data_IF_658160094060
#
_entry.id   IF_658160094060
#
_cell.length_a   1.000
_cell.length_b   1.000
_cell.length_c   1.000
_cell.angle_alpha   90.00
_cell.angle_beta   90.00
_cell.angle_gamma   90.00
#
_symmetry.space_group_name_H-M   'P 1'
#
loop_
_entity.id
_entity.type
_entity.pdbx_description
1 polymer ?
#
# COMPACT_ATOMS: atom_id res chain seq x y z
N UNK A 1 4.83 -1.26 8.24
CA UNK A 1 3.08 -1.59 8.70
C UNK A 1 2.06 -2.37 7.96
N UNK A 2 2.73 -2.21 6.71
CA UNK A 2 2.24 -3.12 5.71
C UNK A 2 2.03 -5.04 5.69
N UNK A 3 2.82 -5.23 5.66
CA UNK A 3 2.65 -6.69 6.61
C UNK A 3 1.84 -7.39 7.26
N UNK A 4 1.74 -6.53 8.17
CA UNK A 4 0.81 -6.45 9.36
C UNK A 4 -0.80 -6.38 9.16
N UNK A 5 -1.27 -5.49 7.99
CA UNK A 5 -2.02 -5.29 7.29
C UNK A 5 -2.57 -6.43 6.37
N UNK A 6 -1.35 -6.88 5.65
CA UNK A 6 -1.77 -8.09 4.41
C UNK A 6 -2.20 -9.19 5.59
N UNK A 7 -1.21 -9.38 6.65
CA UNK A 7 -1.69 -10.83 7.43
C UNK A 7 -3.09 -10.79 7.93
N UNK A 8 -3.37 -9.52 8.63
CA UNK A 8 -4.85 -9.16 9.12
C UNK A 8 -6.07 -9.45 7.96
N UNK A 9 -5.58 -8.91 6.82
CA UNK A 9 -7.06 -9.09 6.00
C UNK A 9 -6.72 -10.95 5.16
N UNK A 10 -5.55 -11.15 5.23
CA UNK A 10 -4.83 -12.84 4.61
C UNK A 10 -6.24 -13.34 5.94
N UNK A 11 -5.79 -13.56 7.26
CA UNK A 11 -6.51 -13.98 8.11
C UNK A 11 -8.06 -13.44 8.21
N UNK A 12 -8.85 -12.50 7.86
CA UNK A 12 -9.76 -12.23 7.82
C UNK A 12 -10.58 -12.78 6.35
N UNK A 13 -9.77 -13.28 5.42
CA UNK A 13 -10.33 -13.59 4.45
C UNK A 13 -10.66 -15.34 4.88
N UNK A 14 -9.49 -15.58 5.50
CA UNK A 14 -9.70 -17.24 6.07
C UNK A 14 -10.92 -17.76 7.07
N UNK A 15 -10.92 -16.55 7.76
CA UNK A 15 -12.02 -16.55 9.04
C UNK A 15 -12.99 -16.36 8.11
N UNK A 16 -13.51 -15.36 7.47
CA UNK A 16 -15.05 -15.39 6.52
C UNK A 16 -15.22 -16.51 5.70
N UNK A 17 -14.09 -17.07 5.08
CA UNK A 17 -14.82 -18.13 4.36
C UNK A 17 -14.88 -19.75 4.88
N UNK A 18 -14.44 -19.44 6.28
CA UNK A 18 -14.59 -20.95 7.26
C UNK A 18 -16.26 -20.94 7.60
N UNK A 19 -16.74 -19.61 7.72
CA UNK A 19 -18.12 -19.14 8.60
C UNK A 19 -19.10 -19.33 7.44
N UNK A 20 -18.77 -19.45 5.99
CA UNK A 20 -19.76 -19.42 4.97
C UNK A 20 -19.82 -20.57 5.01
N UNK A 21 -18.63 -21.46 4.46
CA UNK A 21 -19.13 -23.23 4.39
C UNK A 21 -19.47 -23.83 5.43
N UNK A 22 -19.04 -23.41 6.95
CA UNK A 22 -20.07 -24.15 7.81
C UNK A 22 -21.47 -23.25 7.97
N UNK A 23 -22.06 -22.35 7.63
CA UNK A 23 -23.17 -22.53 7.29
C UNK A 23 -24.06 -22.74 6.16
N UNK A 24 -23.42 -22.88 4.96
CA UNK A 24 -23.62 -23.71 4.29
C UNK A 24 -23.79 -25.76 4.27
N UNK A 25 -23.22 -26.15 5.18
CA UNK A 25 -23.06 -27.98 5.99
C UNK A 25 -24.22 -27.98 6.81
N UNK A 26 -24.69 -27.27 7.47
CA UNK A 26 -25.80 -26.93 8.43
C UNK A 26 -26.75 -26.47 8.09
N UNK A 27 -27.26 -26.61 6.20
CA UNK A 27 -28.52 -25.96 5.67
C UNK A 27 -29.10 -24.74 6.33
N UNK A 28 -28.39 -24.35 7.12
CA UNK A 28 -29.16 -22.80 6.92
C UNK A 28 -29.36 -21.84 6.06
N UNK A 29 -30.43 -21.52 5.49
CA UNK A 29 -30.94 -20.16 4.68
C UNK A 29 -30.09 -19.19 5.05
N UNK A 30 -28.51 -18.92 4.15
CA UNK A 30 -27.66 -17.71 4.43
C UNK A 30 -28.48 -16.13 4.09
N UNK A 31 -29.07 -16.14 5.09
CA UNK A 31 -29.56 -14.58 5.54
C UNK A 31 -28.55 -13.52 5.56
N UNK A 32 -27.15 -14.16 6.13
CA UNK A 32 -26.24 -13.32 6.68
C UNK A 32 -25.22 -12.41 5.07
N UNK A 33 -24.91 -11.31 5.52
CA UNK A 33 -24.00 -10.39 4.80
C UNK A 33 -22.87 -11.45 3.97
N UNK A 34 -22.40 -11.40 2.60
CA UNK A 34 -21.64 -12.01 2.03
C UNK A 34 -20.61 -11.47 2.39
N UNK A 35 -19.88 -12.33 3.30
CA UNK A 35 -18.19 -11.89 3.74
C UNK A 35 -17.25 -11.61 2.77
N UNK A 36 -17.60 -11.62 1.85
CA UNK A 36 -16.37 -11.23 1.12
C UNK A 36 -16.40 -9.27 1.00
N UNK A 37 -17.94 -9.15 1.34
CA UNK A 37 -18.38 -7.81 1.55
C UNK A 37 -17.76 -6.82 2.14
N UNK A 38 -17.60 -7.64 3.73
CA UNK A 38 -16.98 -7.22 4.83
C UNK A 38 -15.45 -7.04 4.70
N UNK A 39 -14.99 -7.89 3.72
CA UNK A 39 -13.03 -8.35 3.21
C UNK A 39 -13.10 -6.92 2.43
N UNK A 40 -13.96 -6.68 1.97
CA UNK A 40 -13.33 -5.79 0.55
C UNK A 40 -13.77 -4.35 0.91
N UNK A 41 -14.71 -4.14 2.01
CA UNK A 41 -14.64 -2.82 2.82
C UNK A 41 -13.14 -2.80 4.14
N UNK A 42 -12.58 -3.56 4.67
CA UNK A 42 -11.77 -3.76 5.71
C UNK A 42 -10.55 -3.11 5.04
N UNK A 43 -10.82 -3.70 3.14
CA UNK A 43 -9.11 -3.46 2.26
C UNK A 43 -9.59 -2.17 1.65
N UNK A 44 -10.58 -1.77 1.85
CA UNK A 44 -10.61 0.06 1.33
C UNK A 44 -10.70 1.10 2.49
N UNK A 45 -10.83 0.62 3.45
CA UNK A 45 -10.25 1.49 4.93
C UNK A 45 -8.91 1.72 4.86
N UNK A 46 -8.44 0.45 4.19
CA UNK A 46 -6.98 0.31 4.06
C UNK A 46 -6.55 1.34 3.22
N UNK A 47 -7.23 1.35 2.03
CA UNK A 47 -6.57 1.89 0.96
C UNK A 47 -6.77 2.83 1.22
N UNK A 48 -8.02 3.84 1.97
CA UNK A 48 -8.64 5.09 2.56
C UNK A 48 -6.91 5.81 3.06
N UNK A 49 -6.86 4.99 3.96
CA UNK A 49 -5.84 5.14 5.26
C UNK A 49 -4.36 5.55 4.12
N UNK A 50 -3.73 4.41 3.48
CA UNK A 50 -2.71 4.68 2.47
C UNK A 50 -2.82 5.53 1.78
N UNK A 51 -3.62 6.00 1.31
CA UNK A 51 -3.88 7.56 0.14
C UNK A 51 -3.78 8.50 1.01
N UNK A 52 -4.31 8.26 1.89
CA UNK A 52 -4.37 10.28 2.75
C UNK A 52 -3.14 10.06 3.04
N UNK A 53 -2.04 8.95 3.45
CA UNK A 53 -0.83 8.82 3.64
C UNK A 53 0.15 9.66 2.77
N UNK A 54 -0.14 8.72 1.49
CA UNK A 54 0.74 9.10 0.47
C UNK A 54 0.81 10.67 -0.03
N UNK A 55 -0.82 11.56 0.43
CA UNK A 55 -1.03 12.85 0.24
C UNK A 55 -0.29 13.56 1.08
N UNK A 56 -0.14 13.26 2.47
CA UNK A 56 0.80 13.78 3.24
C UNK A 56 2.22 13.73 3.45
N UNK A 57 2.78 12.74 2.90
CA UNK A 57 3.89 12.46 2.10
C UNK A 57 4.41 13.85 0.73
N UNK A 58 3.26 13.57 -0.16
CA UNK A 58 3.59 13.91 -1.14
C UNK A 58 3.63 15.63 -0.84
N UNK A 59 2.93 16.53 -0.16
CA UNK A 59 2.82 17.72 0.77
C UNK A 59 4.28 18.00 1.27
N UNK A 60 4.54 16.65 2.10
CA UNK A 60 5.95 17.19 2.72
C UNK A 60 7.34 17.21 1.42
N UNK A 61 6.71 16.29 0.60
CA UNK A 61 7.76 16.11 -0.52
C UNK A 61 8.01 17.95 -1.20
N UNK A 62 6.68 18.23 -1.53
CA UNK A 62 6.26 19.37 -2.05
C UNK A 62 7.23 20.63 -1.40
N UNK A 63 7.11 20.65 0.29
CA UNK A 63 8.07 21.23 0.69
C UNK A 63 9.10 21.62 0.93
N UNK A 64 9.38 20.08 0.68
CA UNK A 64 10.99 20.08 0.81
C UNK A 64 11.85 20.54 -0.70
N UNK A 65 11.06 20.24 -1.62
CA UNK A 65 11.49 21.18 -2.56
C UNK A 65 11.90 22.55 -2.90
N UNK A 66 10.70 23.15 -2.56
CA UNK A 66 10.46 24.74 -2.07
C UNK A 66 11.89 24.86 -1.49
N UNK A 67 12.33 24.19 0.07
CA UNK A 67 13.38 25.11 0.82
C UNK A 67 14.65 24.17 0.39
N UNK A 68 14.46 23.37 -0.80
CA UNK A 68 15.70 23.17 -1.67
C UNK A 68 16.23 24.13 -2.14
N UNK A 69 14.94 24.58 -3.41
CA UNK A 69 15.15 26.05 -3.75
C UNK A 69 15.65 27.11 -3.66
N UNK A 70 15.42 27.22 -2.54
CA UNK A 70 15.41 28.71 -1.11
C UNK A 70 17.17 28.43 -0.97
N UNK A 71 17.52 26.99 -0.82
CA UNK A 71 18.63 26.95 -0.24
C UNK A 71 19.66 26.71 -1.09
N UNK A 72 19.36 27.04 -2.79
CA UNK A 72 20.39 27.09 -3.49
C UNK A 72 20.82 28.62 -3.61
N UNK A 73 19.65 29.62 -3.33
CA UNK A 73 19.69 31.01 -3.85
C UNK A 73 20.83 30.94 -2.45
N UNK A 74 20.43 30.77 -1.30
CA UNK A 74 21.40 31.10 -0.17
C UNK A 74 22.68 31.11 -0.45
N UNK A 75 23.25 29.23 -0.98
CA UNK A 75 24.60 29.37 -1.38
C UNK A 75 25.19 29.81 -2.03
N UNK A 76 24.59 30.86 -3.20
CA UNK A 76 24.93 31.50 -4.29
C UNK A 76 25.30 32.96 -3.80
N UNK A 77 24.31 33.08 -2.94
CA UNK A 77 24.51 34.54 -2.41
C UNK A 77 26.11 34.42 -1.13
N UNK A 78 25.86 33.41 -0.73
CA UNK A 78 27.51 32.93 0.51
C UNK A 78 28.69 33.30 -0.16
N UNK A 79 28.07 32.33 -1.46
CA UNK A 79 29.69 32.58 -2.19
C UNK A 79 29.97 33.86 -3.17
N UNK A 80 29.07 34.75 -3.41
CA UNK A 80 28.93 35.83 -4.09
C UNK A 80 29.54 37.02 -3.24
N UNK A 81 29.19 36.74 -1.50
CA UNK A 81 29.24 37.43 -0.65
C UNK A 81 31.24 37.13 0.26
N UNK A 82 31.83 36.01 -0.44
CA UNK A 82 33.06 35.79 0.15
C UNK A 82 32.76 34.87 1.48
N UNK A 83 31.97 34.25 1.61
CA UNK A 83 31.16 33.67 2.93
C UNK A 83 31.70 32.39 2.75
N UNK A 84 32.34 31.71 2.60
CA UNK A 84 32.86 30.12 2.71
C UNK A 84 32.04 29.34 3.85
N UNK A 85 32.32 29.57 5.06
CA UNK A 85 31.83 29.21 6.30
C UNK A 85 30.12 29.27 6.09
N UNK A 86 29.30 29.78 5.45
CA UNK A 86 28.46 30.19 5.44
C UNK A 86 27.81 29.42 4.05
N UNK A 87 28.53 29.11 3.51
CA UNK A 87 28.46 28.26 2.00
C UNK A 87 28.42 26.83 2.23
N UNK A 88 29.63 26.69 2.81
CA UNK A 88 29.82 25.25 3.47
C UNK A 88 28.18 24.74 4.44
N UNK A 89 27.99 25.32 5.29
CA UNK A 89 26.71 25.51 6.11
C UNK A 89 25.67 24.86 5.42
N UNK A 90 25.47 25.46 4.27
CA UNK A 90 23.88 25.69 3.44
C UNK A 90 24.37 24.59 3.06
N UNK A 91 25.03 24.25 2.55
CA UNK A 91 25.50 23.12 1.50
C UNK A 91 25.41 21.25 2.23
N UNK A 92 25.19 21.32 3.61
CA UNK A 92 25.81 20.68 4.82
C UNK A 92 24.20 20.31 4.57
N UNK A 93 23.43 21.38 5.13
CA UNK A 93 21.84 21.66 5.24
C UNK A 93 20.63 20.98 4.18
N UNK A 94 21.35 21.13 2.70
CA UNK A 94 21.10 20.74 1.68
C UNK A 94 21.19 19.39 1.51
N UNK A 95 22.12 18.78 1.75
CA UNK A 95 22.38 17.22 1.77
C UNK A 95 21.45 16.57 2.37
N UNK A 96 21.38 17.34 3.52
CA UNK A 96 20.78 16.74 4.44
C UNK A 96 19.01 16.30 4.45
N UNK A 97 18.63 17.55 3.51
CA UNK A 97 17.45 17.49 2.90
C UNK A 97 17.30 16.85 1.78
N UNK A 98 17.90 16.85 0.97
CA UNK A 98 17.95 15.64 -0.42
C UNK A 98 18.42 14.23 0.08
N UNK A 99 18.85 13.89 1.10
CA UNK A 99 18.49 12.51 2.20
C UNK A 99 17.20 12.00 2.10
N UNK A 100 16.32 13.40 3.05
CA UNK A 100 15.47 13.16 3.74
C UNK A 100 14.31 13.00 2.40
N UNK A 101 14.31 13.72 1.69
CA UNK A 101 13.64 14.25 -0.16
C UNK A 101 13.80 12.57 -0.78
N UNK A 102 14.65 11.60 -0.71
CA UNK A 102 15.12 10.72 -1.07
C UNK A 102 14.46 9.11 -0.51
N UNK A 103 14.16 9.89 0.58
CA UNK A 103 13.88 8.36 1.41
C UNK A 103 11.76 8.48 1.79
N UNK A 104 11.58 9.91 1.51
CA UNK A 104 10.45 10.16 1.45
C UNK A 104 9.81 9.72 -0.08
N UNK A 105 10.81 10.04 -0.85
CA UNK A 105 10.37 9.55 -2.14
C UNK A 105 10.33 8.21 -2.46
N UNK A 106 10.80 6.94 -1.87
CA UNK A 106 11.07 5.61 -1.52
C UNK A 106 9.89 5.48 -0.65
N UNK A 107 9.18 5.96 0.02
CA UNK A 107 8.29 5.83 0.86
C UNK A 107 6.69 5.87 -0.07
N UNK A 108 7.02 7.05 -0.77
CA UNK A 108 6.13 7.27 -1.55
C UNK A 108 5.64 6.23 -2.29
N UNK A 109 6.96 5.59 -3.05
CA UNK A 109 6.94 4.42 -4.07
C UNK A 109 6.25 3.20 -3.19
N UNK A 110 6.85 2.68 -2.25
CA UNK A 110 6.28 1.65 -1.59
C UNK A 110 4.79 1.57 -1.17
N UNK A 111 4.34 3.30 -0.42
CA UNK A 111 2.72 3.26 -0.43
C UNK A 111 2.01 3.14 -2.03
N UNK A 112 2.24 3.47 -3.07
CA UNK A 112 1.67 3.14 -4.46
C UNK A 112 1.96 1.95 -4.82
N UNK A 113 3.07 1.06 -4.53
CA UNK A 113 2.88 -0.54 -4.96
C UNK A 113 1.68 -1.29 -3.59
N UNK A 114 1.92 -1.06 -2.57
CA UNK A 114 0.76 -1.15 -1.92
C UNK A 114 -0.67 -1.07 -1.99
N UNK A 115 -1.27 0.35 -2.69
CA UNK A 115 -2.60 0.76 -3.15
C UNK A 115 -2.76 -0.56 -4.25
N UNK A 116 -1.81 -0.08 -5.45
CA UNK A 116 -2.13 -1.26 -6.62
C UNK A 116 -2.46 -2.76 -6.14
N UNK A 117 -1.53 -2.72 -5.07
CA UNK A 117 -1.69 -4.66 -4.76
C UNK A 117 -2.99 -4.82 -4.29
N UNK A 118 -3.89 -3.58 -2.84
CA UNK A 118 -4.61 -3.93 -2.18
C UNK A 118 -6.02 -4.10 -3.01
N UNK A 119 -5.88 -3.09 -4.02
CA UNK A 119 -6.89 -2.52 -5.08
C UNK A 119 -7.27 -3.75 -6.13
N UNK A 120 -6.07 -4.44 -6.37
CA UNK A 120 -6.02 -5.56 -7.66
C UNK A 120 -7.01 -7.19 -6.78
N UNK A 121 -7.02 -7.05 -5.34
CA UNK A 121 -7.26 -8.17 -4.18
C UNK A 121 -9.07 -7.65 -4.01
N UNK A 122 -9.15 -6.27 -4.61
CA UNK A 122 -10.34 -5.87 -4.47
C UNK A 122 -10.87 -6.96 -5.61
N UNK A 123 -10.52 -6.08 -6.93
CA UNK A 123 -10.95 -6.80 -8.16
C UNK A 123 -11.20 -8.07 -8.52
N UNK A 124 -10.20 -9.16 -7.95
CA UNK A 124 -10.17 -10.59 -7.68
C UNK A 124 -11.35 -11.00 -6.66
N UNK A 125 -11.88 -10.10 -5.20
CA UNK A 125 -12.59 -11.10 -4.36
C UNK A 125 -13.94 -10.47 -5.18
N UNK A 126 -14.20 -9.42 -6.02
CA UNK A 126 -15.50 -8.57 -6.77
C UNK A 126 -16.05 -9.76 -7.87
N UNK A 127 -14.63 -9.98 -8.97
CA UNK A 127 -14.95 -10.95 -9.76
C UNK A 127 -15.47 -12.26 -9.22
N UNK A 128 -14.95 -13.13 -7.99
CA UNK A 128 -15.34 -14.23 -6.99
C UNK A 128 -16.51 -13.96 -7.14
N UNK A 129 -17.05 -13.39 -6.29
CA UNK A 129 -18.58 -12.69 -5.87
C UNK A 129 -19.41 -12.64 -6.70
N UNK A 130 -19.09 -11.97 -8.09
CA UNK A 130 -19.75 -11.76 -9.07
C UNK A 130 -19.64 -13.31 -10.25
N UNK A 131 -19.19 -14.65 -10.13
CA UNK A 131 -19.18 -15.66 -10.64
C UNK A 131 -19.97 -16.69 -9.99
N UNK A 132 -20.27 -16.58 -8.61
CA UNK A 132 -21.57 -17.40 -8.04
C UNK A 132 -21.38 -18.95 -7.90
N UNK A 133 -19.90 -19.31 -7.73
CA UNK A 133 -19.04 -20.70 -8.13
C UNK A 133 -19.11 -21.00 -6.96
N UNK A 134 -19.36 -21.94 -6.46
CA UNK A 134 -19.16 -22.55 -5.12
C UNK A 134 -17.76 -22.72 -4.24
N UNK A 135 -18.01 -22.02 -3.27
CA UNK A 135 -17.36 -21.17 -2.36
C UNK A 135 -15.90 -22.07 -1.72
N UNK A 136 -15.91 -23.82 -2.18
CA UNK A 136 -14.57 -23.89 -2.18
C UNK A 136 -13.29 -24.10 -2.89
N UNK A 137 -13.78 -23.82 -4.59
CA UNK A 137 -12.59 -23.76 -5.49
C UNK A 137 -12.02 -22.08 -5.39
N UNK A 138 -12.95 -21.44 -5.19
CA UNK A 138 -12.84 -19.73 -5.05
C UNK A 138 -11.32 -19.56 -4.11
N UNK A 139 -12.41 -20.45 -2.70
CA UNK A 139 -11.31 -20.24 -1.78
C UNK A 139 -9.98 -20.59 -1.70
N UNK A 140 -9.16 -21.86 -2.34
CA UNK A 140 -7.79 -22.43 -2.62
C UNK A 140 -7.15 -21.84 -3.53
N UNK A 141 -7.91 -20.60 -4.73
CA UNK A 141 -7.43 -20.15 -5.50
C UNK A 141 -7.00 -18.77 -4.59
N UNK A 142 -7.96 -17.59 -3.81
CA UNK A 142 -7.82 -16.67 -3.39
C UNK A 142 -6.79 -16.85 -2.30
N UNK A 143 -7.03 -17.71 -1.69
CA UNK A 143 -5.79 -17.99 -0.41
C UNK A 143 -4.45 -18.45 -0.68
N UNK A 144 -3.93 -19.33 -1.87
CA UNK A 144 -2.60 -19.14 -2.79
C UNK A 144 -2.17 -17.89 -3.00
N UNK A 145 -3.21 -16.77 -3.55
CA UNK A 145 -2.63 -15.36 -4.06
C UNK A 145 -2.32 -14.94 -2.81
N UNK A 146 -3.01 -14.72 -1.87
CA UNK A 146 -2.87 -14.08 -0.75
C UNK A 146 -1.59 -14.68 -0.17
N UNK A 147 -1.09 -16.27 0.09
CA UNK A 147 0.17 -16.62 0.73
C UNK A 147 0.96 -16.14 -0.51
N UNK A 148 1.29 -16.33 -2.21
CA UNK A 148 1.93 -15.60 -2.58
C UNK A 148 2.66 -14.15 -2.71
N UNK A 149 1.11 -13.59 -2.30
CA UNK A 149 1.31 -11.93 -1.87
C UNK A 149 2.14 -11.65 -1.13
N UNK A 150 1.56 -12.42 0.26
CA UNK A 150 2.53 -12.72 1.31
C UNK A 150 3.94 -12.63 1.25
N UNK A 151 4.06 -13.99 0.85
CA UNK A 151 5.74 -14.71 0.43
C UNK A 151 6.51 -13.65 -0.66
N UNK A 152 5.94 -12.63 -1.25
CA UNK A 152 6.50 -11.83 -2.08
C UNK A 152 6.83 -12.24 -3.36
N UNK A 153 5.89 -13.36 -3.81
CA UNK A 153 6.30 -13.80 -5.35
C UNK A 153 5.30 -13.57 -6.32
N UNK A 154 6.10 -13.04 -7.33
CA UNK A 154 5.24 -12.82 -8.57
C UNK A 154 4.48 -13.75 -9.48
N UNK A 155 3.08 -13.80 -9.99
CA UNK A 155 2.88 -14.90 -10.87
C UNK A 155 3.82 -15.22 -11.78
N UNK A 156 3.89 -16.63 -11.83
CA UNK A 156 4.48 -17.23 -12.44
C UNK A 156 3.92 -17.39 -14.06
N UNK A 157 4.39 -16.82 -15.34
CA UNK A 157 4.41 -17.39 -16.53
C UNK A 157 3.97 -18.81 -16.58
N UNK A 158 2.74 -19.10 -16.84
CA UNK A 158 2.28 -20.33 -17.61
C UNK A 158 3.45 -20.74 -18.81
N UNK A 159 4.81 -21.12 -18.85
CA UNK A 159 4.88 -21.69 -19.71
C UNK A 159 4.04 -23.67 -19.41
N UNK A 160 3.78 -23.85 -21.23
CA UNK A 160 3.13 -24.97 -21.63
C UNK A 160 1.76 -24.54 -22.23
#
# INVERSE_FOLDING_TARGET
MSAHLVDRIARMLKEGVSGFLDGLEDGTPHTGTNPLGAIIEEIREALGALVAERHLSGKRLHALHTELEDMDGKAETAVSADRDDLARAVLVRRRSLEAERADLMGRIETINSECDRLSRVIEQLKDEAGRGGALTAAEHEAFRELERLSAGQAPGTKEG
#
